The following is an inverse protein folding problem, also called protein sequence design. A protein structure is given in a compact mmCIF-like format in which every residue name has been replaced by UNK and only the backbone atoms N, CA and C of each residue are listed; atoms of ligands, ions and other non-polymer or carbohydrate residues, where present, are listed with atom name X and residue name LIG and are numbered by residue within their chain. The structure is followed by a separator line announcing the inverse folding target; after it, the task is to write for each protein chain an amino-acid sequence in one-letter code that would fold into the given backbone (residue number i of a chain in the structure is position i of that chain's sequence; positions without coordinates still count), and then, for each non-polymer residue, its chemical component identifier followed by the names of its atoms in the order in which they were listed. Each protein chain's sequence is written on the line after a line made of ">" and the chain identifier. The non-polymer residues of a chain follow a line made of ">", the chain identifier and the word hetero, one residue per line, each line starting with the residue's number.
data_IF_868692936181
#
_entry.id   IF_868692936181
#
_cell.length_a   1.000
_cell.length_b   1.000
_cell.length_c   1.000
_cell.angle_alpha   90.00
_cell.angle_beta   90.00
_cell.angle_gamma   90.00
#
_symmetry.space_group_name_H-M   'P 1'
#
loop_
_entity.id
_entity.type
_entity.pdbx_description
1 polymer ?
#
# COMPACT_ATOMS: atom_id res chain seq x y z
N UNK A 1 11.47 -2.36 14.68
CA UNK A 1 10.05 -2.15 14.35
C UNK A 1 9.65 -0.61 13.36
N UNK A 2 9.63 -1.07 12.23
CA UNK A 2 9.78 0.24 11.21
C UNK A 2 8.10 0.01 11.12
N UNK A 3 7.94 1.94 10.49
CA UNK A 3 5.96 1.99 10.18
C UNK A 3 5.69 0.66 8.92
N UNK A 4 6.73 0.32 7.87
CA UNK A 4 6.28 -0.72 6.48
C UNK A 4 5.74 -2.04 7.38
N UNK A 5 6.69 -2.11 8.51
CA UNK A 5 5.83 -3.61 9.36
C UNK A 5 4.46 -3.56 9.27
N UNK A 6 3.84 -2.08 9.60
CA UNK A 6 2.32 -2.23 10.72
C UNK A 6 1.85 -2.08 9.16
N UNK A 7 1.47 -1.98 7.92
CA UNK A 7 1.26 -1.75 6.64
C UNK A 7 0.55 -3.27 6.17
N UNK A 8 -0.52 -3.01 5.49
CA UNK A 8 -0.62 -3.90 5.06
C UNK A 8 -0.41 -3.40 2.72
N UNK A 9 -0.38 -2.47 2.70
CA UNK A 9 0.05 -2.00 1.34
C UNK A 9 0.50 -0.90 1.02
N UNK A 10 1.52 0.01 0.43
CA UNK A 10 2.18 0.66 0.45
C UNK A 10 1.87 2.02 -1.45
N UNK A 11 1.45 3.14 -1.06
CA UNK A 11 1.45 3.68 -2.26
C UNK A 11 2.42 4.45 -2.82
N UNK A 12 3.01 4.23 -3.70
CA UNK A 12 4.10 5.12 -4.19
C UNK A 12 3.65 6.41 -5.15
N UNK A 13 4.13 7.71 -4.36
CA UNK A 13 3.37 8.98 -5.17
C UNK A 13 4.27 8.78 -6.23
N UNK A 14 3.94 9.62 -7.32
CA UNK A 14 5.41 9.61 -8.46
C UNK A 14 6.56 10.92 -7.76
N UNK A 15 7.38 10.90 -9.13
CA UNK A 15 8.92 11.98 -8.74
C UNK A 15 9.82 11.22 -8.40
N UNK A 16 11.19 11.44 -8.92
CA UNK A 16 12.26 10.96 -8.57
C UNK A 16 12.44 11.21 -6.94
N UNK A 17 12.70 10.03 -6.20
CA UNK A 17 12.75 10.06 -4.67
C UNK A 17 13.60 8.45 -4.34
N UNK A 18 15.32 8.56 -4.31
CA UNK A 18 15.98 7.41 -3.91
C UNK A 18 15.29 6.37 -2.20
N UNK A 19 14.68 7.92 -1.78
CA UNK A 19 14.17 6.97 -0.33
C UNK A 19 12.88 6.18 -0.47
N UNK A 20 12.31 6.93 -1.12
CA UNK A 20 10.34 6.25 -1.20
C UNK A 20 10.80 4.78 -2.44
N UNK A 21 12.04 4.89 -3.09
CA UNK A 21 12.34 3.74 -4.41
C UNK A 21 12.73 2.56 -3.48
N UNK A 22 13.89 2.85 -2.79
CA UNK A 22 14.12 2.02 -1.11
C UNK A 22 12.81 1.56 -0.52
N UNK A 23 11.73 2.39 0.31
CA UNK A 23 10.41 1.81 0.72
C UNK A 23 9.99 0.63 -0.01
N UNK A 24 9.48 1.33 -1.84
CA UNK A 24 9.25 0.39 -2.41
C UNK A 24 9.64 -1.33 -2.37
N UNK A 25 11.14 -0.96 -2.65
CA UNK A 25 11.91 -2.70 -2.85
C UNK A 25 11.32 -3.26 -1.17
N UNK A 26 11.79 -2.70 0.19
CA UNK A 26 11.53 -3.41 0.93
C UNK A 26 9.90 -3.74 1.35
N UNK A 27 9.00 -3.15 0.94
CA UNK A 27 7.59 -3.27 0.80
C UNK A 27 7.57 -4.61 -0.11
N UNK A 28 8.04 -4.68 -1.29
CA UNK A 28 8.17 -5.94 -1.90
C UNK A 28 8.73 -7.18 -1.70
N UNK A 29 9.94 -6.74 -1.04
CA UNK A 29 10.45 -7.78 -0.28
C UNK A 29 9.61 -9.02 0.95
N UNK A 30 8.74 -7.54 1.37
CA UNK A 30 7.89 -7.88 2.64
C UNK A 30 6.71 -8.51 1.90
N UNK A 31 6.25 -8.78 0.73
CA UNK A 31 4.80 -9.07 0.26
C UNK A 31 4.01 -8.28 0.22
N UNK A 32 4.23 -7.07 0.85
CA UNK A 32 3.15 -5.86 0.74
C UNK A 32 2.82 -5.81 -0.81
N UNK A 33 1.58 -5.53 -1.09
CA UNK A 33 0.96 -4.55 -2.26
C UNK A 33 1.08 -3.41 -2.54
N UNK A 34 1.44 -2.93 -3.70
CA UNK A 34 2.37 -1.85 -4.24
C UNK A 34 0.87 -0.90 -5.34
N UNK A 35 0.96 -0.14 -4.48
CA UNK A 35 -0.03 0.85 -5.46
C UNK A 35 0.85 2.13 -6.13
N UNK A 36 0.63 2.38 -7.72
CA UNK A 36 1.47 3.26 -8.43
C UNK A 36 0.17 4.73 -8.60
N UNK A 37 -0.69 4.32 -8.53
CA UNK A 37 -1.66 5.36 -9.09
C UNK A 37 -3.19 4.79 -7.74
N UNK A 38 -3.52 6.39 -7.31
CA UNK A 38 -4.82 6.55 -6.68
C UNK A 38 -5.96 5.58 -7.05
N UNK A 39 -5.91 5.96 -8.58
CA UNK A 39 -7.10 4.64 -8.85
C UNK A 39 -6.96 2.81 -8.99
N UNK A 40 -5.68 2.80 -8.80
CA UNK A 40 -5.92 1.27 -7.89
C UNK A 40 -6.42 0.99 -6.98
N UNK A 41 -6.93 2.23 -6.04
CA UNK A 41 -6.83 1.54 -4.42
C UNK A 41 -8.57 2.12 -4.52
N UNK A 42 -9.39 0.74 -4.67
CA UNK A 42 -10.65 0.40 -4.38
C UNK A 42 -10.59 1.25 -3.05
N UNK A 43 -11.57 2.55 -3.58
CA UNK A 43 -12.46 3.22 -2.52
C UNK A 43 -13.32 2.13 -1.34
N UNK A 44 -13.17 1.95 -0.61
CA UNK A 44 -13.95 1.13 0.56
C UNK A 44 -15.30 1.94 0.48
N UNK A 45 -16.38 2.10 -0.16
CA UNK A 45 -17.26 2.81 0.02
C UNK A 45 -17.87 2.17 1.26
N UNK A 46 -18.39 2.45 2.66
CA UNK A 46 -18.77 1.94 3.79
C UNK A 46 -20.15 1.41 3.70
N UNK A 47 -20.74 1.57 2.64
CA UNK A 47 -21.90 0.88 2.02
C UNK A 47 -21.67 -0.13 0.84
N UNK A 48 -20.22 -0.58 0.73
CA UNK A 48 -20.39 -1.77 0.54
C UNK A 48 -19.05 -2.46 0.89
N UNK A 49 -18.70 -2.43 2.22
CA UNK A 49 -18.19 -3.78 3.30
C UNK A 49 -19.65 -4.71 3.51
N UNK A 50 -19.47 -5.55 2.63
CA UNK A 50 -19.94 -6.77 2.43
C UNK A 50 -19.37 -7.63 4.03
N UNK A 51 -19.58 -7.75 4.79
CA UNK A 51 -19.41 -8.57 6.01
C UNK A 51 -18.34 -9.37 5.71
N UNK A 52 -16.31 -9.24 6.12
CA UNK A 52 -15.75 -10.45 6.28
C UNK A 52 -16.15 -10.79 7.83
N UNK A 53 -16.94 -11.66 8.00
CA UNK A 53 -17.20 -12.53 9.09
C UNK A 53 -16.27 -13.45 9.27
N UNK A 54 -15.38 -13.07 10.30
CA UNK A 54 -14.41 -13.70 10.88
C UNK A 54 -14.96 -14.13 12.27
#
# INVERSE_FOLDING_TARGET
>A
MQLIDHCNAVLRLGGASAGADVLVNIARLKGKVIFHHLSEIQSANPANQSRVLL
#
